data_IF_983298282398
#
_entry.id   IF_983298282398
#
_cell.length_a   1.000
_cell.length_b   1.000
_cell.length_c   1.000
_cell.angle_alpha   90.00
_cell.angle_beta   90.00
_cell.angle_gamma   90.00
#
_symmetry.space_group_name_H-M   'P 1'
#
loop_
_entity.id
_entity.type
_entity.pdbx_description
1 polymer ?
#
# COMPACT_ATOMS: atom_id res chain seq x y z
N UNK A 1 19.02 -22.03 18.49
CA UNK A 1 17.88 -21.01 18.05
C UNK A 1 17.42 -21.52 16.57
N UNK A 2 16.27 -21.20 16.92
CA UNK A 2 15.09 -22.12 15.73
C UNK A 2 15.28 -21.21 14.39
N UNK A 3 15.84 -22.09 13.36
CA UNK A 3 15.93 -21.68 11.79
C UNK A 3 14.48 -21.89 11.55
N UNK A 4 14.01 -20.18 11.48
CA UNK A 4 12.68 -19.80 11.19
C UNK A 4 12.92 -19.32 9.68
N UNK A 5 12.53 -20.34 8.91
CA UNK A 5 12.48 -19.83 7.45
C UNK A 5 11.62 -18.00 7.21
N UNK A 6 12.50 -17.17 6.57
CA UNK A 6 11.71 -16.20 6.17
C UNK A 6 10.54 -16.13 5.69
N UNK A 7 9.22 -15.99 5.80
CA UNK A 7 7.93 -15.63 5.18
C UNK A 7 8.40 -14.49 3.54
N UNK A 8 7.95 -15.39 2.67
CA UNK A 8 8.22 -14.72 1.27
C UNK A 8 7.54 -13.41 1.50
N UNK A 9 7.90 -12.46 0.89
CA UNK A 9 6.91 -11.23 0.91
C UNK A 9 5.87 -11.29 0.54
N UNK A 10 4.29 -10.86 0.46
CA UNK A 10 3.44 -11.05 0.00
C UNK A 10 2.99 -9.42 -0.19
N UNK A 11 2.39 -9.32 -1.15
CA UNK A 11 1.77 -7.88 -1.61
C UNK A 11 0.71 -7.43 -0.46
N UNK A 12 -0.42 -8.27 0.13
CA UNK A 12 -1.27 -7.92 0.76
C UNK A 12 -1.19 -7.51 2.34
N UNK A 13 0.36 -7.75 2.62
CA UNK A 13 0.84 -7.82 4.08
C UNK A 13 1.54 -6.28 4.06
N UNK A 14 1.30 -5.53 2.51
CA UNK A 14 2.37 -4.29 2.85
C UNK A 14 0.86 -3.31 2.96
N UNK A 15 1.11 -2.29 4.04
CA UNK A 15 0.22 -1.18 4.34
C UNK A 15 0.35 -0.50 3.17
N UNK A 16 1.29 0.20 3.07
CA UNK A 16 1.15 0.85 1.84
C UNK A 16 -0.37 0.65 0.58
N UNK A 17 -0.28 -0.64 0.21
CA UNK A 17 -1.37 -0.85 -0.40
C UNK A 17 -2.74 -1.08 -0.15
N UNK A 18 -3.09 -1.43 1.45
CA UNK A 18 -4.48 -1.17 2.06
C UNK A 18 -4.79 0.67 2.09
N UNK A 19 -3.80 1.03 2.62
CA UNK A 19 -4.16 2.52 2.47
C UNK A 19 -4.54 3.21 1.30
N UNK A 20 -3.72 2.54 0.21
CA UNK A 20 -3.81 3.11 -1.30
C UNK A 20 -6.02 2.34 -1.77
N UNK A 21 -5.65 1.26 -1.53
CA UNK A 21 -7.28 0.61 -1.54
C UNK A 21 -7.90 1.41 -0.82
N UNK A 22 -8.09 1.70 0.15
CA UNK A 22 -9.30 2.54 1.30
C UNK A 22 -9.16 3.82 0.66
N UNK A 23 -8.21 4.59 0.37
CA UNK A 23 -8.26 6.14 -0.18
C UNK A 23 -8.97 5.52 -1.66
N UNK A 24 -8.15 4.91 -2.28
CA UNK A 24 -9.10 4.82 -3.96
C UNK A 24 -10.77 4.57 -3.46
N UNK A 25 -11.32 3.74 -3.10
CA UNK A 25 -12.82 3.39 -2.80
C UNK A 25 -12.72 4.67 -1.95
N UNK A 26 -12.76 5.45 -1.37
CA UNK A 26 -13.61 6.81 -0.81
C UNK A 26 -13.44 7.98 -1.91
N UNK A 27 -12.09 8.05 -2.76
CA UNK A 27 -12.17 8.62 -3.66
C UNK A 27 -13.19 8.45 -5.13
N UNK A 28 -13.24 7.50 -5.42
CA UNK A 28 -14.26 6.18 -6.64
C UNK A 28 -16.09 6.74 -5.62
N UNK A 29 -15.87 6.36 -4.78
CA UNK A 29 -17.32 6.86 -3.87
C UNK A 29 -17.87 8.04 -3.78
N UNK A 30 -16.66 9.07 -3.62
CA UNK A 30 -16.91 10.45 -3.46
C UNK A 30 -17.13 11.00 -5.09
N UNK A 31 -16.78 10.54 -5.84
CA UNK A 31 -16.64 11.02 -7.75
C UNK A 31 -18.45 10.64 -7.99
N UNK A 32 -18.80 9.32 -7.48
CA UNK A 32 -20.43 9.18 -7.46
C UNK A 32 -21.44 9.63 -6.91
N UNK A 33 -20.94 9.64 -5.56
CA UNK A 33 -22.31 10.14 -4.39
C UNK A 33 -21.89 11.97 -4.10
N UNK A 34 -20.93 12.04 -4.37
CA UNK A 34 -20.63 13.80 -3.96
C UNK A 34 -19.54 13.88 -3.12
N UNK A 35 -18.78 15.00 -3.12
CA UNK A 35 -17.89 15.18 -1.91
C UNK A 35 -18.21 15.08 -0.15
N UNK A 36 -19.55 15.28 -0.49
CA UNK A 36 -20.75 15.21 1.10
C UNK A 36 -20.62 13.79 1.73
N UNK A 37 -20.02 12.95 1.15
CA UNK A 37 -20.14 11.36 1.59
C UNK A 37 -18.87 11.31 2.11
N UNK A 38 -17.78 11.77 2.07
CA UNK A 38 -16.28 11.68 2.57
C UNK A 38 -16.24 12.49 3.11
N UNK A 39 -16.76 13.62 3.71
CA UNK A 39 -16.23 14.93 4.33
C UNK A 39 -16.71 15.10 5.97
N UNK A 40 -15.83 15.03 6.99
CA UNK A 40 -15.71 15.30 8.20
C UNK A 40 -16.40 16.56 8.78
N UNK A 41 -17.28 16.33 9.63
CA UNK A 41 -18.13 16.68 10.45
C UNK A 41 -17.49 18.05 10.91
N UNK A 42 -17.66 19.14 10.43
CA UNK A 42 -16.67 21.00 10.39
C UNK A 42 -15.93 21.18 9.25
N UNK A 43 -15.54 20.29 8.61
CA UNK A 43 -14.37 20.64 7.50
C UNK A 43 -15.20 21.65 6.38
N UNK A 44 -13.78 22.70 5.78
CA UNK A 44 -14.67 23.54 4.89
C UNK A 44 -15.36 22.54 3.96
N UNK A 45 -16.22 23.64 2.82
CA UNK A 45 -16.64 22.76 1.50
C UNK A 45 -15.72 23.40 0.81
N UNK A 46 -14.83 22.25 0.68
CA UNK A 46 -13.75 21.93 -0.80
C UNK A 46 -14.52 21.70 -1.70
N UNK A 47 -13.65 21.81 -3.12
CA UNK A 47 -14.15 21.11 -3.97
C UNK A 47 -13.48 20.01 -4.80
N UNK A 48 -13.41 19.25 -4.93
CA UNK A 48 -12.57 18.33 -5.37
C UNK A 48 -11.89 17.79 -4.41
N UNK A 49 -12.43 17.09 -3.51
CA UNK A 49 -11.92 16.46 -2.27
C UNK A 49 -11.84 14.49 -2.89
N UNK A 50 -12.57 14.29 -3.38
CA UNK A 50 -12.21 12.82 -4.33
C UNK A 50 -11.32 12.85 -5.12
N UNK A 51 -10.67 14.21 -5.95
CA UNK A 51 -9.60 14.21 -6.42
C UNK A 51 -8.16 13.73 -5.74
N UNK A 52 -8.02 14.32 -4.66
CA UNK A 52 -6.88 14.49 -3.67
C UNK A 52 -6.80 12.83 -2.81
N UNK A 53 -7.84 12.13 -2.90
CA UNK A 53 -8.06 10.90 -2.33
C UNK A 53 -7.26 9.83 -3.24
N UNK A 54 -8.06 10.47 -4.54
CA UNK A 54 -7.30 9.36 -5.85
C UNK A 54 -6.02 9.84 -5.85
N UNK A 55 -5.63 10.83 -5.76
CA UNK A 55 -3.89 11.16 -6.20
C UNK A 55 -3.47 10.53 -5.10
N UNK A 56 -3.78 10.07 -3.53
CA UNK A 56 -2.98 9.75 -2.44
C UNK A 56 -3.40 8.17 -2.74
N UNK A 57 -4.59 7.71 -3.07
CA UNK A 57 -4.21 6.54 -3.16
C UNK A 57 -3.22 6.03 -4.48
N UNK A 58 -3.23 6.54 -5.32
CA UNK A 58 -2.61 6.53 -6.40
C UNK A 58 -0.77 6.36 -5.91
N UNK A 59 -0.17 7.33 -5.05
CA UNK A 59 1.10 7.52 -4.49
C UNK A 59 1.08 6.68 -3.57
N UNK A 60 -0.09 6.19 -2.60
CA UNK A 60 0.28 4.57 -1.73
C UNK A 60 0.52 3.80 -2.46
N UNK A 61 -0.10 3.50 -3.58
CA UNK A 61 0.17 2.38 -4.69
C UNK A 61 1.49 1.94 -5.11
N UNK A 62 1.91 3.10 -5.67
CA UNK A 62 3.23 3.45 -6.46
C UNK A 62 4.27 3.23 -5.18
N UNK A 63 4.12 3.72 -4.16
CA UNK A 63 4.97 3.09 -2.95
C UNK A 63 4.92 2.08 -2.57
N UNK A 64 3.51 1.53 -2.75
CA UNK A 64 3.75 -0.04 -2.47
C UNK A 64 4.35 -0.60 -3.30
N UNK A 65 3.99 -0.91 -4.29
CA UNK A 65 4.63 -1.02 -5.33
C UNK A 65 6.12 -1.62 -5.63
N UNK A 66 6.79 -0.36 -5.30
CA UNK A 66 8.50 -0.08 -5.19
C UNK A 66 8.55 -0.87 -3.72
N UNK A 67 8.38 -0.62 -2.56
CA UNK A 67 8.76 -1.28 -1.65
C UNK A 67 7.99 -2.75 -1.52
N UNK A 68 7.83 -2.51 -2.32
CA UNK A 68 7.09 -4.64 -2.20
C UNK A 68 8.32 -5.51 -3.50
N UNK A 69 8.87 -4.41 -4.13
CA UNK A 69 9.81 -5.29 -5.15
C UNK A 69 10.95 -5.40 -4.28
N UNK A 70 11.93 -4.60 -3.72
CA UNK A 70 12.62 -4.29 -2.79
C UNK A 70 12.79 -5.45 -1.69
N UNK A 71 11.26 -5.86 -1.19
CA UNK A 71 11.65 -6.88 -0.40
C UNK A 71 11.65 -8.04 -1.27
N UNK A 72 10.87 -8.56 -2.05
CA UNK A 72 11.38 -9.32 -2.89
C UNK A 72 12.80 -9.54 -3.34
N UNK A 73 13.72 -8.55 -3.85
CA UNK A 73 14.93 -8.35 -3.98
C UNK A 73 15.99 -9.16 -2.86
N UNK A 74 15.74 -8.55 -1.33
CA UNK A 74 16.50 -8.92 -0.44
C UNK A 74 15.97 -10.55 0.47
N UNK A 75 14.62 -10.80 -0.23
CA UNK A 75 14.45 -12.18 -0.23
C UNK A 75 14.92 -12.90 -1.16
N UNK A 76 15.36 -12.98 -2.07
CA UNK A 76 15.76 -13.79 -3.46
C UNK A 76 17.57 -13.96 -2.79
N UNK A 77 18.33 -12.39 -2.37
CA UNK A 77 19.32 -12.43 -1.70
C UNK A 77 19.82 -13.04 -0.87
N UNK A 78 18.63 -13.24 0.20
CA UNK A 78 19.13 -13.96 1.70
C UNK A 78 18.97 -15.29 1.48
N UNK A 79 17.82 -15.73 0.34
CA UNK A 79 17.67 -17.20 0.35
C UNK A 79 18.66 -17.94 -0.64
N UNK A 80 19.15 -17.21 -1.44
CA UNK A 80 20.65 -17.48 -2.47
C UNK A 80 21.73 -17.66 -1.53
N UNK A 81 22.31 -16.77 -0.61
CA UNK A 81 23.20 -16.81 0.62
C UNK A 81 23.21 -18.14 1.24
N UNK A 82 21.57 -18.13 1.95
CA UNK A 82 21.65 -19.26 2.68
C UNK A 82 21.52 -20.48 1.75
N UNK A 83 21.65 -20.58 0.93
CA UNK A 83 22.00 -21.72 -0.37
C UNK A 83 23.25 -22.08 -0.55
N UNK A 84 23.97 -20.95 -0.92
CA UNK A 84 25.56 -21.27 -0.78
C UNK A 84 26.29 -21.63 0.79
N UNK A 85 25.87 -20.83 1.59
CA UNK A 85 26.21 -21.48 2.84
C UNK A 85 25.90 -22.45 3.59
N UNK A 86 25.49 -23.93 3.31
CA UNK A 86 25.43 -25.04 4.09
C UNK A 86 25.93 -24.93 5.60
N UNK A 87 25.31 -24.46 6.40
CA UNK A 87 26.06 -24.86 7.81
C UNK A 87 25.34 -26.39 8.51
#
# INVERSE_FOLDING_TARGET
MGNKKHSKPTWWKNTFFWFGGALGVLGVVALVAGDKVIRDPGQVVESNLALYYLIGAGIMLVNGWMSHKQAVQHYEEAESDSAERPV
#
